data_IF_683406678020
#
_entry.id   IF_683406678020
#
_cell.length_a   1.000
_cell.length_b   1.000
_cell.length_c   1.000
_cell.angle_alpha   90.00
_cell.angle_beta   90.00
_cell.angle_gamma   90.00
#
_symmetry.space_group_name_H-M   'P 1'
#
loop_
_entity.id
_entity.type
_entity.pdbx_description
1 polymer ?
#
# COMPACT_ATOMS: atom_id res chain seq x y z
N UNK A 1 25.09 -21.25 1.74
CA UNK A 1 24.01 -20.49 0.71
C UNK A 1 24.58 -19.23 0.53
N UNK A 2 24.82 -19.16 -0.90
CA UNK A 2 25.68 -17.66 -1.21
C UNK A 2 24.43 -16.63 -1.35
N UNK A 3 23.02 -17.38 -2.33
CA UNK A 3 21.74 -16.78 -2.59
C UNK A 3 20.89 -16.33 -0.92
N UNK A 4 21.51 -16.99 -0.30
CA UNK A 4 20.93 -16.31 1.71
C UNK A 4 21.19 -15.17 1.72
N UNK A 5 22.75 -15.15 1.91
CA UNK A 5 23.31 -14.14 2.40
C UNK A 5 23.23 -12.95 1.24
N UNK A 6 22.93 -12.78 0.37
CA UNK A 6 22.85 -11.81 -0.89
C UNK A 6 21.58 -11.13 -0.42
N UNK A 7 20.54 -12.25 -0.12
CA UNK A 7 19.16 -11.42 -0.34
C UNK A 7 18.95 -10.72 1.42
N UNK A 8 19.64 -11.51 2.22
CA UNK A 8 19.94 -10.55 3.58
C UNK A 8 20.77 -9.34 3.51
N UNK A 9 21.72 -9.52 2.57
CA UNK A 9 22.54 -7.92 2.34
C UNK A 9 21.52 -7.11 1.92
N UNK A 10 20.56 -6.98 0.57
CA UNK A 10 19.51 -6.31 0.21
C UNK A 10 18.68 -6.25 0.86
N UNK A 11 17.97 -6.90 1.54
CA UNK A 11 16.90 -6.58 2.57
C UNK A 11 17.76 -5.58 3.56
N UNK A 12 18.57 -5.38 4.06
CA UNK A 12 19.37 -4.38 5.16
C UNK A 12 19.20 -3.02 4.47
N UNK A 13 19.49 -2.69 3.42
CA UNK A 13 19.53 -0.95 3.46
C UNK A 13 17.79 -1.14 3.20
N UNK A 14 17.07 -1.58 2.33
CA UNK A 14 15.47 -1.69 2.25
C UNK A 14 14.81 -1.78 3.68
N UNK A 15 15.22 -2.30 4.67
CA UNK A 15 14.97 -2.34 6.18
C UNK A 15 14.63 -1.02 7.01
N UNK A 16 16.42 -0.65 6.71
CA UNK A 16 16.79 0.76 7.06
C UNK A 16 16.24 1.56 6.74
N UNK A 17 15.47 1.87 5.20
CA UNK A 17 14.67 3.39 4.29
C UNK A 17 13.59 3.11 4.86
N UNK A 18 12.81 2.10 5.22
CA UNK A 18 11.69 1.67 5.73
C UNK A 18 11.38 1.79 7.55
N UNK A 19 12.20 1.80 7.94
CA UNK A 19 12.67 2.70 9.38
C UNK A 19 12.38 3.85 9.12
N UNK A 20 13.29 4.51 8.08
CA UNK A 20 13.47 6.12 8.03
C UNK A 20 12.14 6.19 7.76
N UNK A 21 10.99 6.12 6.61
CA UNK A 21 9.95 6.31 6.40
C UNK A 21 9.28 5.99 7.31
N UNK A 22 9.28 5.12 8.52
CA UNK A 22 8.43 5.41 9.73
C UNK A 22 8.45 6.21 10.45
N UNK A 23 10.19 6.74 10.96
CA UNK A 23 10.31 7.56 11.57
C UNK A 23 10.40 9.09 11.08
N UNK A 24 10.63 9.09 9.63
CA UNK A 24 10.19 10.50 9.13
C UNK A 24 9.31 10.54 7.86
N UNK A 25 8.07 10.46 7.94
CA UNK A 25 7.09 10.43 7.40
C UNK A 25 7.12 11.79 6.04
N UNK A 26 6.68 11.14 4.83
CA UNK A 26 6.82 11.86 3.39
C UNK A 26 5.45 12.99 3.82
N UNK A 27 5.62 14.30 3.76
CA UNK A 27 4.68 15.29 3.99
C UNK A 27 3.95 15.07 3.11
N UNK A 28 2.64 14.81 2.33
CA UNK A 28 2.09 14.88 0.67
C UNK A 28 1.85 15.95 0.87
N UNK A 29 1.27 16.86 1.68
CA UNK A 29 0.93 18.22 1.87
C UNK A 29 -0.30 18.64 1.35
N UNK A 30 -0.95 19.30 -0.03
CA UNK A 30 -1.96 19.45 -0.86
C UNK A 30 -2.15 18.44 -1.89
N UNK A 31 -1.54 17.51 -1.83
CA UNK A 31 -1.39 16.60 -3.10
C UNK A 31 -2.61 15.86 -3.25
N UNK A 32 -3.39 15.40 -4.10
CA UNK A 32 -4.51 14.85 -4.56
C UNK A 32 -4.45 13.59 -3.69
N UNK A 33 -4.72 12.99 -3.32
CA UNK A 33 -4.41 11.48 -2.79
C UNK A 33 -5.88 10.42 -3.24
N UNK A 34 -5.47 9.44 -3.93
CA UNK A 34 -6.64 8.25 -4.19
C UNK A 34 -5.56 7.08 -3.41
N UNK A 35 -6.22 6.67 -2.08
CA UNK A 35 -5.41 4.93 -1.89
C UNK A 35 -6.45 4.31 -2.10
N UNK A 36 -5.83 2.98 -2.84
CA UNK A 36 -6.24 1.86 -3.42
C UNK A 36 -6.03 0.60 -2.33
N UNK A 37 -7.21 0.16 -1.90
CA UNK A 37 -6.68 -1.40 -0.48
C UNK A 37 -7.85 -2.21 -1.39
N UNK A 38 -7.19 -3.55 -1.65
CA UNK A 38 -7.10 -4.86 -1.69
C UNK A 38 -8.00 -5.04 -0.59
N UNK A 39 -8.96 -5.73 -0.57
CA UNK A 39 -10.01 -6.14 0.37
C UNK A 39 -10.14 -7.41 0.91
N UNK A 40 -10.01 -8.41 -0.09
CA UNK A 40 -9.98 -10.25 -0.39
C UNK A 40 -9.00 -10.43 0.69
N UNK A 41 -9.29 -11.07 1.60
CA UNK A 41 -8.41 -11.77 2.77
C UNK A 41 -8.08 -13.30 2.47
N UNK A 42 -6.88 -13.22 1.21
CA UNK A 42 -6.28 -14.47 1.41
C UNK A 42 -6.00 -15.45 2.78
N UNK A 43 -6.05 -17.07 2.40
CA UNK A 43 -5.20 -17.80 3.18
C UNK A 43 -3.74 -17.24 4.25
N UNK A 44 -3.00 -16.52 2.98
CA UNK A 44 -1.68 -16.40 3.31
C UNK A 44 -1.48 -14.65 4.00
N UNK A 45 -2.68 -14.00 4.21
CA UNK A 45 -2.34 -12.57 4.41
C UNK A 45 -3.64 -12.24 5.57
N UNK A 46 -4.19 -13.29 6.05
CA UNK A 46 -5.46 -13.49 7.16
C UNK A 46 -4.71 -12.84 8.32
N UNK A 47 -3.35 -12.63 8.64
CA UNK A 47 -2.88 -12.01 9.71
C UNK A 47 -2.80 -10.42 9.69
N UNK A 48 -2.31 -10.11 8.58
CA UNK A 48 -1.63 -8.73 7.87
C UNK A 48 -2.75 -8.03 7.24
N UNK A 49 -3.91 -8.63 6.71
CA UNK A 49 -4.47 -7.55 5.94
C UNK A 49 -5.44 -6.77 6.81
N UNK A 50 -5.82 -6.97 7.84
CA UNK A 50 -6.74 -6.22 8.58
C UNK A 50 -5.88 -5.15 8.85
N UNK A 51 -4.77 -5.35 9.51
CA UNK A 51 -3.56 -4.10 10.00
C UNK A 51 -3.09 -3.28 8.44
N UNK A 52 -2.80 -3.34 7.57
CA UNK A 52 -2.99 -2.86 6.35
C UNK A 52 -4.02 -1.86 5.84
N UNK A 53 -5.61 -2.93 5.98
CA UNK A 53 -7.08 -1.85 5.70
C UNK A 53 -6.96 -1.20 6.86
N UNK A 54 -6.96 -1.06 7.86
CA UNK A 54 -6.64 -0.29 9.15
C UNK A 54 -5.55 1.06 8.77
N UNK A 55 -4.50 0.80 8.62
CA UNK A 55 -3.67 1.38 7.93
C UNK A 55 -3.91 2.32 6.77
N UNK A 56 -4.67 2.05 5.70
CA UNK A 56 -4.82 2.58 4.54
C UNK A 56 -6.00 3.87 4.98
N UNK A 57 -7.16 3.18 6.13
CA UNK A 57 -8.53 3.86 6.69
C UNK A 57 -7.29 5.22 7.28
N UNK A 58 -6.51 4.67 8.06
CA UNK A 58 -5.82 6.01 9.13
C UNK A 58 -5.39 7.33 8.15
N UNK A 59 -4.47 6.62 6.77
CA UNK A 59 -3.94 7.40 5.69
C UNK A 59 -5.26 8.69 5.49
N UNK A 60 -6.06 7.89 5.10
CA UNK A 60 -7.03 8.63 4.32
C UNK A 60 -7.50 9.56 5.36
N UNK A 61 -7.53 8.91 6.34
CA UNK A 61 -8.34 9.98 7.47
C UNK A 61 -7.13 11.10 7.68
N UNK A 62 -6.16 10.94 7.80
CA UNK A 62 -5.24 11.93 8.29
C UNK A 62 -4.75 12.94 7.07
N UNK A 63 -5.49 12.62 5.83
CA UNK A 63 -4.92 13.52 4.62
C UNK A 63 -6.38 14.21 3.99
N UNK A 64 -6.87 15.63 4.08
CA UNK A 64 -8.01 16.04 3.73
C UNK A 64 -8.10 16.12 2.27
N UNK A 65 -9.72 15.46 2.39
CA UNK A 65 -9.76 15.56 0.39
C UNK A 65 -9.57 14.36 -0.14
N UNK A 66 -8.31 13.31 0.68
CA UNK A 66 -8.62 12.46 -0.07
C UNK A 66 -9.29 11.09 -0.05
N UNK A 67 -9.29 9.69 -1.18
CA UNK A 67 -10.18 8.93 -1.10
C UNK A 67 -9.90 7.52 -1.28
N UNK A 68 -10.51 7.04 -0.09
CA UNK A 68 -9.89 5.30 -0.05
C UNK A 68 -11.07 4.60 -0.91
N UNK A 69 -10.37 3.55 -1.73
CA UNK A 69 -11.10 2.54 -2.89
C UNK A 69 -10.90 1.72 -2.46
N UNK A 70 -12.18 0.82 -2.13
CA UNK A 70 -11.96 -0.66 -1.71
C UNK A 70 -12.03 -1.65 -3.22
N UNK A 71 -10.81 -2.59 -3.71
CA UNK A 71 -10.74 -3.39 -4.57
C UNK A 71 -11.06 -4.57 -3.91
N UNK A 72 -12.56 -4.88 -3.54
CA UNK A 72 -13.19 -5.97 -3.09
C UNK A 72 -12.68 -7.08 -3.41
N UNK A 73 -12.04 -7.81 -5.23
CA UNK A 73 -11.95 -8.96 -5.53
C UNK A 73 -10.52 -9.22 -5.80
N UNK A 74 -9.57 -8.33 -4.89
CA UNK A 74 -8.05 -8.30 -4.85
C UNK A 74 -7.78 -8.30 -2.93
N UNK A 75 -6.84 -8.77 -3.47
CA UNK A 75 -5.44 -9.10 -2.57
C UNK A 75 -3.96 -7.95 -2.39
N UNK A 76 -3.21 -8.30 -2.40
CA UNK A 76 -2.11 -7.56 -2.64
C UNK A 76 -1.95 -7.13 -4.23
N UNK A 77 -2.27 -8.17 -4.94
CA UNK A 77 -1.85 -7.94 -6.73
C UNK A 77 -2.68 -6.85 -7.32
N UNK A 78 -3.47 -6.04 -7.05
CA UNK A 78 -4.64 -5.15 -7.82
C UNK A 78 -4.82 -4.92 -8.84
N UNK A 79 -3.38 -4.81 -9.46
CA UNK A 79 -3.11 -4.61 -10.75
C UNK A 79 -3.21 -5.40 -11.92
N UNK A 80 -3.19 -6.63 -11.23
CA UNK A 80 -3.03 -7.89 -12.07
C UNK A 80 -5.05 -8.50 -12.02
N UNK A 81 -5.61 -8.36 -10.98
CA UNK A 81 -7.26 -8.85 -10.67
C UNK A 81 -8.20 -7.41 -11.29
N UNK A 82 -8.06 -6.58 -10.73
CA UNK A 82 -8.95 -5.32 -10.97
C UNK A 82 -8.24 -4.09 -11.75
N UNK A 83 -7.65 -4.69 -12.40
CA UNK A 83 -6.72 -3.29 -13.52
C UNK A 83 -7.57 -2.05 -13.75
N UNK A 84 -9.08 -2.05 -13.99
CA UNK A 84 -9.44 -0.96 -14.37
C UNK A 84 -9.84 0.07 -13.37
N UNK A 85 -9.84 -0.53 -11.77
CA UNK A 85 -9.99 0.19 -11.19
C UNK A 85 -9.30 1.23 -10.95
N UNK A 86 -8.29 0.93 -11.10
CA UNK A 86 -6.62 2.04 -11.17
C UNK A 86 -7.11 3.05 -12.51
N UNK A 87 -7.02 2.46 -13.86
CA UNK A 87 -7.31 3.12 -14.62
C UNK A 87 -8.49 4.08 -14.33
N UNK A 88 -9.84 4.05 -13.85
CA UNK A 88 -10.62 4.76 -13.30
C UNK A 88 -10.15 5.75 -12.65
N UNK A 89 -9.51 5.33 -11.52
CA UNK A 89 -9.12 6.49 -10.52
C UNK A 89 -7.95 7.47 -11.24
N UNK A 90 -7.18 6.73 -11.87
CA UNK A 90 -6.49 8.07 -12.59
C UNK A 90 -6.70 9.02 -13.81
N UNK A 91 -8.43 8.30 -14.61
CA UNK A 91 -8.69 9.01 -15.08
C UNK A 91 -9.89 10.45 -14.00
N UNK A 92 -10.17 9.71 -13.25
CA UNK A 92 -10.93 10.50 -12.23
C UNK A 92 -10.36 11.85 -12.37
N UNK A 93 -9.09 11.81 -11.63
CA UNK A 93 -7.99 12.78 -10.81
C UNK A 93 -7.45 13.68 -12.29
N UNK A 94 -7.72 13.71 -13.73
CA UNK A 94 -7.27 14.04 -14.75
C UNK A 94 -8.47 15.26 -14.89
#
# INVERSE_FOLDING_TARGET
MQAGRTILAEGRNFLRDLKGLLDEPVQLGSIPLTIISGTHISRMEKKTRPALLEAHRKTAAGHPGSRLVEARRSGHMIMYTEPQLIVDEIKRMI
#
